data_IF_276649708218
#
_entry.id   IF_276649708218
#
_cell.length_a   1.000
_cell.length_b   1.000
_cell.length_c   1.000
_cell.angle_alpha   90.00
_cell.angle_beta   90.00
_cell.angle_gamma   90.00
#
_symmetry.space_group_name_H-M   'P 1'
#
loop_
_entity.id
_entity.type
_entity.pdbx_description
1 polymer ?
#
# COMPACT_ATOMS: atom_id res chain seq x y z
N UNK A 1 0.15 5.74 -23.25
CA UNK A 1 -0.88 5.99 -22.93
C UNK A 1 -1.73 5.95 -21.88
N UNK A 2 -1.63 4.54 -21.61
CA UNK A 2 -2.39 4.18 -20.19
C UNK A 2 -1.66 4.60 -18.43
N UNK A 3 0.27 3.94 -18.91
CA UNK A 3 1.07 4.29 -18.03
C UNK A 3 1.16 6.12 -17.50
N UNK A 4 1.18 7.49 -18.45
CA UNK A 4 1.18 8.26 -18.25
C UNK A 4 -0.25 8.44 -17.06
N UNK A 5 -1.28 8.21 -17.20
CA UNK A 5 -2.43 8.80 -16.48
C UNK A 5 -2.24 8.13 -15.19
N UNK A 6 -1.53 6.40 -15.27
CA UNK A 6 -1.27 6.08 -13.68
C UNK A 6 -0.30 6.68 -13.21
N UNK A 7 0.95 7.24 -13.76
CA UNK A 7 2.14 7.93 -12.90
C UNK A 7 1.78 9.50 -12.68
N UNK A 8 0.72 10.22 -13.15
CA UNK A 8 -0.16 11.21 -12.61
C UNK A 8 -0.99 11.15 -11.49
N UNK A 9 -1.23 10.28 -11.59
CA UNK A 9 -2.26 9.70 -10.81
C UNK A 9 -1.61 9.39 -9.45
N UNK A 10 -0.59 8.45 -9.37
CA UNK A 10 0.33 8.34 -8.73
C UNK A 10 1.39 9.35 -7.98
N UNK A 11 1.63 10.35 -8.37
CA UNK A 11 2.29 11.73 -8.13
C UNK A 11 1.14 12.74 -7.60
N UNK A 12 -0.01 12.47 -7.36
CA UNK A 12 -1.23 13.84 -6.98
C UNK A 12 -1.56 12.58 -5.87
N UNK A 13 -1.26 11.05 -5.79
CA UNK A 13 -1.59 11.03 -4.45
C UNK A 13 -0.28 11.13 -3.48
N UNK A 14 0.66 10.78 -3.81
CA UNK A 14 2.21 11.42 -2.93
C UNK A 14 1.93 12.94 -2.54
N UNK A 15 1.66 13.26 -3.45
CA UNK A 15 1.09 14.95 -2.78
C UNK A 15 0.49 15.08 -2.14
N UNK A 16 -0.43 14.24 -2.04
CA UNK A 16 -1.73 14.46 -0.77
C UNK A 16 -1.15 13.61 0.35
N UNK A 17 -0.80 12.53 0.29
CA UNK A 17 -0.39 12.12 1.26
C UNK A 17 0.62 12.33 2.13
N UNK A 18 1.80 13.62 1.74
CA UNK A 18 2.93 13.88 2.18
C UNK A 18 2.47 14.49 3.14
N UNK A 19 1.43 15.16 3.37
CA UNK A 19 0.89 16.08 5.03
C UNK A 19 1.07 15.07 5.84
N UNK A 20 1.13 14.94 7.20
CA UNK A 20 0.84 13.93 8.09
C UNK A 20 -0.26 14.26 8.52
N UNK A 21 -1.16 13.56 9.26
CA UNK A 21 -2.64 13.38 9.69
C UNK A 21 -3.85 12.57 8.78
N UNK A 22 -4.90 12.87 8.78
CA UNK A 22 -5.86 12.30 7.61
C UNK A 22 -6.12 13.20 6.61
N UNK A 23 -6.08 12.87 5.00
CA UNK A 23 -6.43 13.87 4.30
C UNK A 23 -7.26 13.63 4.32
N UNK A 24 -8.30 15.17 3.89
CA UNK A 24 -9.83 15.67 3.10
C UNK A 24 -10.54 14.73 2.37
N UNK A 25 -10.65 13.48 2.58
CA UNK A 25 -10.86 12.25 1.58
C UNK A 25 -12.43 12.33 1.73
N UNK A 26 -13.50 11.98 0.48
CA UNK A 26 -14.72 12.29 0.39
C UNK A 26 -15.07 10.92 0.73
N UNK A 27 -14.02 9.92 0.77
CA UNK A 27 -14.55 8.42 1.27
C UNK A 27 -13.46 7.49 1.27
N UNK A 28 -12.96 6.98 2.69
CA UNK A 28 -11.95 5.98 2.99
C UNK A 28 -12.12 5.28 2.42
N UNK A 29 -13.30 4.34 2.10
CA UNK A 29 -13.36 3.01 1.24
C UNK A 29 -12.87 3.30 -0.33
N UNK A 30 -13.46 3.72 -1.06
CA UNK A 30 -13.27 4.06 -2.14
C UNK A 30 -11.77 4.56 -2.67
N UNK A 31 -11.32 5.39 -1.53
CA UNK A 31 -10.05 5.89 -1.70
C UNK A 31 -8.60 4.81 -1.46
N UNK A 32 -9.25 4.17 -0.36
CA UNK A 32 -8.09 3.11 -0.49
C UNK A 32 -8.45 2.09 -1.93
N UNK A 33 -9.68 1.48 -1.91
CA UNK A 33 -9.63 0.86 -3.17
C UNK A 33 -8.87 1.32 -4.19
N UNK A 34 -9.04 2.60 -4.49
CA UNK A 34 -8.28 2.92 -5.79
C UNK A 34 -6.76 3.09 -5.36
N UNK A 35 -6.26 2.94 -4.70
CA UNK A 35 -5.05 3.23 -4.22
C UNK A 35 -4.46 1.66 -4.31
N UNK A 36 -5.06 0.90 -4.29
CA UNK A 36 -4.77 -0.88 -4.44
C UNK A 36 -5.05 -0.89 -5.99
N UNK A 37 -5.68 -0.59 -6.41
CA UNK A 37 -6.08 -1.14 -7.65
C UNK A 37 -4.94 -0.25 -8.87
N UNK A 38 -4.53 0.90 -8.35
CA UNK A 38 -3.29 1.43 -8.96
C UNK A 38 -1.94 0.51 -8.72
N UNK A 39 -1.70 0.02 -7.43
CA UNK A 39 -0.95 -0.75 -7.19
C UNK A 39 -0.67 -2.21 -8.12
N UNK A 40 -1.89 -2.73 -8.16
CA UNK A 40 -1.99 -3.89 -9.05
C UNK A 40 -1.77 -3.50 -10.26
N UNK A 41 -2.27 -2.18 -10.81
CA UNK A 41 -2.23 -1.83 -12.22
C UNK A 41 -0.67 -2.10 -12.47
N UNK A 42 0.30 -1.27 -12.14
CA UNK A 42 1.39 -1.23 -11.98
C UNK A 42 1.92 -2.66 -11.60
N UNK A 43 1.68 -3.50 -11.22
CA UNK A 43 2.41 -4.61 -10.96
C UNK A 43 2.13 -5.68 -12.15
N UNK A 44 0.52 -5.67 -12.83
CA UNK A 44 0.72 -6.42 -13.63
C UNK A 44 1.49 -5.62 -15.18
N UNK A 45 1.37 -4.48 -15.10
CA UNK A 45 2.42 -3.64 -16.47
C UNK A 45 3.80 -4.23 -15.84
N UNK A 46 4.28 -4.64 -14.98
CA UNK A 46 5.60 -5.18 -14.78
C UNK A 46 7.05 -4.13 -13.99
N UNK A 47 5.80 -3.29 -13.48
CA UNK A 47 6.43 -2.32 -13.06
C UNK A 47 6.32 -2.14 -11.81
N UNK A 48 6.82 -3.12 -11.19
CA UNK A 48 7.61 -3.19 -9.64
C UNK A 48 7.79 -2.06 -8.59
N UNK A 49 8.41 -1.43 -9.21
CA UNK A 49 9.27 0.18 -8.14
C UNK A 49 7.19 0.72 -7.84
N UNK A 50 7.30 1.15 -9.43
CA UNK A 50 5.89 1.94 -9.04
C UNK A 50 4.80 1.00 -8.05
N UNK A 51 4.30 -0.29 -8.56
CA UNK A 51 3.51 -0.71 -7.49
C UNK A 51 4.42 -0.79 -5.88
N UNK A 52 5.51 -0.84 -5.88
CA UNK A 52 5.96 -1.13 -4.54
C UNK A 52 5.49 0.30 -3.61
N UNK A 53 6.04 1.31 -4.59
CA UNK A 53 5.27 2.91 -4.26
C UNK A 53 3.94 3.29 -4.02
N UNK A 54 2.99 2.29 -5.17
CA UNK A 54 1.56 3.02 -4.44
C UNK A 54 0.91 1.75 -3.50
N UNK A 55 1.35 0.54 -2.75
CA UNK A 55 1.53 -0.42 -1.98
C UNK A 55 1.73 0.54 -0.27
N UNK A 56 2.70 1.02 -0.79
CA UNK A 56 3.34 1.51 0.44
C UNK A 56 2.56 3.13 1.15
N UNK A 57 1.90 3.83 0.05
CA UNK A 57 1.21 5.17 0.42
C UNK A 57 -0.37 4.17 0.62
N UNK A 58 -0.77 3.02 0.32
CA UNK A 58 -1.57 2.55 0.94
C UNK A 58 -1.58 1.97 2.14
N UNK A 59 -0.14 1.40 2.61
CA UNK A 59 0.02 1.25 4.10
C UNK A 59 0.08 1.88 4.95
N UNK A 60 0.37 3.37 4.55
CA UNK A 60 0.61 4.56 5.28
C UNK A 60 -1.15 5.32 5.39
N UNK A 61 -1.62 5.24 4.36
CA UNK A 61 -3.12 5.50 4.12
C UNK A 61 -4.40 4.53 5.42
N UNK A 62 -3.79 3.20 5.29
CA UNK A 62 -5.01 2.40 6.46
C UNK A 62 -4.23 2.64 7.71
N UNK A 63 -2.90 2.61 7.96
CA UNK A 63 -2.39 2.95 9.22
C UNK A 63 -3.10 4.20 9.41
N UNK A 64 -3.53 5.62 8.80
CA UNK A 64 -3.74 7.16 9.55
C UNK A 64 -5.35 6.60 9.41
N UNK A 65 -6.00 5.91 8.95
CA UNK A 65 -7.41 5.43 9.44
C UNK A 65 -8.04 4.59 10.52
N UNK A 66 -6.54 3.54 10.71
CA UNK A 66 -6.97 2.39 11.52
C UNK A 66 -7.60 1.11 11.03
N UNK A 67 -7.36 1.13 9.80
CA UNK A 67 -7.18 0.23 8.99
C UNK A 67 -6.54 -1.18 8.98
N UNK A 68 -6.78 -1.89 10.05
CA UNK A 68 -6.29 -3.34 10.35
C UNK A 68 -5.90 -3.87 8.88
N UNK A 69 -6.94 -4.53 8.46
CA UNK A 69 -7.01 -5.22 7.22
C UNK A 69 -6.23 -4.66 5.84
N UNK A 70 -6.91 -3.45 5.90
CA UNK A 70 -6.33 -2.44 4.62
C UNK A 70 -4.67 -2.86 4.69
N UNK A 71 -4.22 -2.86 5.73
CA UNK A 71 -2.44 -2.54 6.81
C UNK A 71 -1.87 -3.76 5.97
N UNK A 72 -2.55 -4.73 6.66
CA UNK A 72 -2.26 -6.25 6.84
C UNK A 72 -2.36 -6.73 4.64
N UNK A 73 -3.24 -5.95 4.05
CA UNK A 73 -3.20 -6.58 2.78
C UNK A 73 -2.42 -5.93 1.76
N UNK A 74 -2.27 -4.10 2.04
CA UNK A 74 -0.93 -3.89 1.86
C UNK A 74 0.39 -4.00 2.15
N UNK A 75 1.09 -4.65 3.33
CA UNK A 75 2.07 -5.34 3.38
C UNK A 75 2.58 -7.06 2.73
N UNK A 76 1.33 -7.47 2.42
CA UNK A 76 1.63 -8.24 1.65
C UNK A 76 1.79 -8.42 0.26
N UNK A 77 1.02 -7.46 0.15
CA UNK A 77 1.21 -6.81 -1.48
C UNK A 77 2.80 -6.22 -1.56
N UNK A 78 3.64 -5.75 -0.79
CA UNK A 78 5.08 -5.06 -0.84
C UNK A 78 5.56 -6.15 -0.63
N UNK A 79 5.93 -7.09 0.83
CA UNK A 79 6.51 -8.47 0.69
C UNK A 79 6.41 -9.40 -0.94
N UNK A 80 5.21 -9.24 -1.50
CA UNK A 80 5.14 -10.46 -3.14
C UNK A 80 6.03 -9.61 -4.07
N UNK A 81 5.89 -8.01 -3.91
CA UNK A 81 7.19 -7.03 -5.20
C UNK A 81 8.17 -7.48 -4.55
N UNK A 82 8.35 -7.16 -3.12
CA UNK A 82 10.14 -7.76 -3.00
C UNK A 82 10.27 -9.07 -2.84
N UNK A 83 9.88 -10.11 -2.90
CA UNK A 83 10.23 -11.18 -3.26
C UNK A 83 10.48 -11.67 -4.67
N UNK A 84 9.73 -10.98 -5.56
CA UNK A 84 9.28 -10.88 -7.12
C UNK A 84 11.22 -10.06 -7.52
N UNK A 85 11.24 -9.01 -6.97
CA UNK A 85 12.40 -8.09 -7.24
C UNK A 85 14.04 -9.12 -6.34
N UNK A 86 14.15 -10.17 -6.02
CA UNK A 86 14.82 -11.05 -5.17
C UNK A 86 15.60 -10.11 -4.00
N UNK A 87 14.41 -9.64 -3.24
CA UNK A 87 14.63 -8.52 -2.26
C UNK A 87 14.33 -9.49 -0.91
N UNK A 88 14.71 -10.68 -0.47
CA UNK A 88 13.88 -11.46 0.60
C UNK A 88 14.33 -10.30 1.87
N UNK A 89 15.56 -9.96 1.84
CA UNK A 89 15.46 -9.80 3.59
C UNK A 89 14.60 -8.18 3.90
N UNK A 90 14.34 -7.38 2.79
CA UNK A 90 13.74 -6.31 2.88
C UNK A 90 12.17 -6.83 2.81
N UNK A 91 11.56 -7.84 2.38
CA UNK A 91 10.46 -8.41 2.22
C UNK A 91 10.03 -8.94 3.93
N UNK A 92 11.26 -9.57 4.55
CA UNK A 92 11.18 -10.14 5.87
C UNK A 92 10.62 -8.75 7.17
N UNK A 93 11.35 -7.57 6.66
CA UNK A 93 10.91 -6.48 7.42
C UNK A 93 9.25 -6.38 7.55
N UNK A 94 8.78 -6.27 6.15
CA UNK A 94 7.27 -6.18 6.37
C UNK A 94 6.33 -7.50 6.63
N UNK A 95 6.92 -8.69 6.68
CA UNK A 95 6.45 -9.77 7.08
C UNK A 95 6.22 -9.53 8.49
N UNK A 96 7.13 -9.78 9.06
CA UNK A 96 7.19 -8.96 11.28
C UNK A 96 6.35 -8.34 11.33
N UNK A 97 6.06 -7.09 10.62
CA UNK A 97 5.20 -6.16 10.48
C UNK A 97 4.13 -6.72 10.46
N UNK A 98 3.75 -7.41 9.32
CA UNK A 98 1.94 -8.14 8.89
C UNK A 98 1.81 -8.85 10.12
N UNK A 99 2.48 -10.23 10.90
CA UNK A 99 2.65 -10.90 11.86
C UNK A 99 2.03 -10.23 13.51
N UNK A 100 3.19 -8.65 13.24
CA UNK A 100 2.21 -8.18 14.27
C UNK A 100 1.23 -7.19 14.41
N UNK A 101 0.86 -7.08 12.88
CA UNK A 101 -0.93 -6.83 13.34
C UNK A 101 -1.63 -7.50 12.97
N UNK A 102 -1.50 -9.27 12.70
CA UNK A 102 -2.74 -9.87 13.01
C UNK A 102 -2.44 -9.97 14.28
N UNK A 103 -1.39 -10.74 14.91
CA UNK A 103 -1.56 -10.99 16.67
C UNK A 103 -2.02 -9.95 17.40
N UNK A 104 -2.18 -8.77 17.04
CA UNK A 104 -3.08 -7.91 17.89
C UNK A 104 -4.41 -8.02 17.71
N UNK A 105 -4.79 -8.15 16.85
CA UNK A 105 -6.07 -8.53 16.64
C UNK A 105 -6.61 -9.94 17.05
N UNK A 106 -5.81 -10.80 17.09
CA UNK A 106 -6.41 -12.31 17.98
C UNK A 106 -6.63 -11.93 19.22
N UNK A 107 -5.38 -11.19 19.96
CA UNK A 107 -5.57 -11.09 21.14
C UNK A 107 -6.74 -9.72 21.71
N UNK A 108 -7.60 -9.52 20.63
CA UNK A 108 -8.82 -8.49 21.50
C UNK A 108 -10.13 -9.04 21.10
N UNK A 109 -9.84 -10.53 20.90
CA UNK A 109 -11.39 -11.23 21.15
C UNK A 109 -10.92 -11.73 22.05
#
# INVERSE_FOLDING_TARGET
ALSKALDEALSLWEQLLEAPGIPGIRSPEQTLSSLQVLAELYRLQGKPLQALQSFLLLRSLCRRLGDGLGTANSLCGISRILLELHCPAQAQVFLEELESCLGREESSE
#
